data_IF_997921973416
#
_entry.id   IF_997921973416
#
_cell.length_a   1.000
_cell.length_b   1.000
_cell.length_c   1.000
_cell.angle_alpha   90.00
_cell.angle_beta   90.00
_cell.angle_gamma   90.00
#
_symmetry.space_group_name_H-M   'P 1'
#
loop_
_entity.id
_entity.type
_entity.pdbx_description
1 polymer ?
#
# COMPACT_ATOMS: atom_id res chain seq x y z
N UNK A 1 30.69 -18.61 6.48
CA UNK A 1 29.62 -18.56 5.81
C UNK A 1 29.23 -17.07 5.50
N UNK A 2 29.43 -16.50 3.99
CA UNK A 2 28.83 -15.17 4.11
C UNK A 2 27.48 -14.67 3.67
N UNK A 3 27.26 -14.08 4.66
CA UNK A 3 25.49 -13.24 4.43
C UNK A 3 25.41 -12.22 3.20
N UNK A 4 24.25 -12.46 2.56
CA UNK A 4 23.89 -11.02 1.72
C UNK A 4 22.67 -10.52 1.77
N UNK A 5 22.75 -9.24 1.28
CA UNK A 5 21.62 -8.68 1.21
C UNK A 5 20.98 -8.44 0.50
N UNK A 6 19.88 -8.51 0.24
CA UNK A 6 19.02 -8.94 -0.98
C UNK A 6 17.67 -8.04 -1.10
N UNK A 7 17.41 -7.20 -2.00
CA UNK A 7 15.71 -6.58 -2.20
C UNK A 7 15.00 -7.99 -3.27
N UNK A 8 13.66 -8.24 -2.54
CA UNK A 8 13.22 -9.22 -2.87
C UNK A 8 11.65 -8.20 -3.82
N UNK A 9 12.20 -7.68 -4.59
CA UNK A 9 11.28 -6.88 -5.67
C UNK A 9 10.80 -7.49 -6.81
N UNK A 10 9.69 -7.69 -7.32
CA UNK A 10 9.09 -7.87 -8.43
C UNK A 10 9.39 -7.08 -9.31
N UNK A 11 8.86 -7.32 -10.59
CA UNK A 11 8.82 -6.77 -11.95
C UNK A 11 8.49 -5.23 -12.26
N UNK A 12 7.14 -4.84 -11.75
CA UNK A 12 6.44 -4.26 -11.63
C UNK A 12 6.84 -2.39 -10.30
N UNK A 13 7.03 -1.59 -11.05
CA UNK A 13 7.75 -0.17 -10.78
C UNK A 13 6.01 0.41 -10.99
N UNK A 14 6.11 1.65 -9.94
CA UNK A 14 4.47 2.19 -10.14
C UNK A 14 4.78 3.16 -9.00
N UNK A 15 4.04 4.78 -9.22
CA UNK A 15 4.13 5.79 -8.22
C UNK A 15 2.37 5.28 -7.33
N UNK A 16 2.81 5.65 -6.06
CA UNK A 16 1.86 5.53 -5.56
C UNK A 16 0.39 5.24 -6.12
N UNK A 17 0.18 6.58 -6.39
CA UNK A 17 -0.74 7.18 -7.22
C UNK A 17 -0.98 6.20 -8.24
N UNK A 18 0.19 5.39 -9.39
CA UNK A 18 -0.60 4.79 -10.51
C UNK A 18 -1.36 3.33 -9.62
N UNK A 19 -0.18 2.95 -8.65
CA UNK A 19 -0.79 1.58 -7.78
C UNK A 19 -1.95 1.75 -7.57
N UNK A 20 -2.75 2.98 -6.87
CA UNK A 20 -3.85 2.98 -5.97
C UNK A 20 -4.57 3.30 -6.77
N UNK A 21 -4.70 3.80 -8.20
CA UNK A 21 -5.81 3.79 -9.54
C UNK A 21 -5.68 2.29 -10.15
N UNK A 22 -4.64 1.75 -10.33
CA UNK A 22 -4.74 0.25 -10.79
C UNK A 22 -5.62 -0.45 -10.04
N UNK A 23 -5.36 -0.59 -8.40
CA UNK A 23 -5.99 -1.22 -7.72
C UNK A 23 -7.77 -0.59 -7.98
N UNK A 24 -7.95 0.48 -7.86
CA UNK A 24 -9.29 0.81 -7.86
C UNK A 24 -10.04 0.41 -9.28
N UNK A 25 -9.02 0.35 -10.18
CA UNK A 25 -9.66 0.05 -11.43
C UNK A 25 -10.04 -1.96 -11.60
N UNK A 26 -8.73 -2.39 -11.08
CA UNK A 26 -9.15 -3.86 -11.21
C UNK A 26 -10.82 -4.38 -10.17
N UNK A 27 -10.45 -3.52 -9.37
CA UNK A 27 -11.93 -3.75 -8.23
C UNK A 27 -13.17 -3.43 -9.09
N UNK A 28 -13.25 -2.38 -10.03
CA UNK A 28 -14.34 -1.77 -10.22
C UNK A 28 -14.82 -0.74 -8.87
N UNK A 29 -13.74 -0.43 -8.49
CA UNK A 29 -13.96 1.25 -7.24
C UNK A 29 -13.14 2.41 -7.37
N UNK A 30 -13.63 2.97 -8.34
CA UNK A 30 -12.98 4.47 -9.15
C UNK A 30 -13.28 5.34 -7.65
N UNK A 31 -12.24 5.82 -7.21
CA UNK A 31 -12.29 6.91 -6.25
C UNK A 31 -11.66 8.45 -7.20
N UNK A 32 -12.13 8.92 -6.03
CA UNK A 32 -11.35 10.63 -6.51
C UNK A 32 -9.86 10.31 -5.37
N UNK A 33 -8.99 10.82 -6.31
CA UNK A 33 -7.66 10.58 -5.78
C UNK A 33 -7.10 12.15 -5.76
N UNK A 34 -7.16 12.86 -4.31
CA UNK A 34 -7.25 14.14 -3.69
C UNK A 34 -5.22 14.53 -2.86
N UNK A 35 -4.51 14.62 -4.25
CA UNK A 35 -2.89 14.82 -3.60
C UNK A 35 -3.32 15.96 -2.16
N UNK A 36 -2.52 15.70 -1.20
CA UNK A 36 -2.71 16.29 0.00
C UNK A 36 -1.21 16.46 0.50
N UNK A 37 -0.82 17.09 1.66
CA UNK A 37 0.02 17.39 1.76
C UNK A 37 0.13 15.62 3.65
N UNK A 38 1.75 15.57 3.83
CA UNK A 38 1.41 14.28 4.51
C UNK A 38 0.80 14.42 5.87
N UNK A 39 0.96 15.86 6.55
CA UNK A 39 0.54 16.68 7.88
C UNK A 39 -0.78 16.28 7.84
N UNK A 40 -1.09 16.81 6.74
CA UNK A 40 -3.15 17.13 6.43
C UNK A 40 -3.08 15.25 5.86
N UNK A 41 -2.86 14.72 5.81
CA UNK A 41 -3.40 12.83 5.88
C UNK A 41 -3.48 12.70 6.18
N UNK A 42 -2.56 12.63 7.92
CA UNK A 42 -2.33 12.42 8.99
C UNK A 42 -3.41 12.50 10.10
N UNK A 43 -3.92 13.99 9.88
CA UNK A 43 -4.76 14.44 10.92
C UNK A 43 -6.04 13.90 9.80
N UNK A 44 -6.37 13.95 8.81
CA UNK A 44 -7.52 12.95 8.35
C UNK A 44 -7.83 12.05 8.82
N UNK A 45 -6.25 10.75 9.12
CA UNK A 45 -6.49 9.32 9.29
C UNK A 45 -6.62 9.16 10.58
N UNK A 46 -6.27 9.95 11.45
CA UNK A 46 -6.89 10.09 12.63
C UNK A 46 -8.24 10.26 13.14
N UNK A 47 -8.39 11.44 12.56
CA UNK A 47 -10.27 11.79 12.36
C UNK A 47 -10.86 10.89 12.27
N UNK A 48 -10.46 10.03 11.01
CA UNK A 48 -11.37 8.79 10.20
C UNK A 48 -11.03 7.36 11.14
N UNK A 49 -9.88 7.68 12.15
CA UNK A 49 -9.18 6.47 12.85
C UNK A 49 -10.72 6.47 13.99
N UNK A 50 -11.03 7.25 14.75
CA UNK A 50 -12.01 7.62 15.56
C UNK A 50 -13.35 6.79 15.68
N UNK A 51 -13.70 6.91 14.06
CA UNK A 51 -14.78 6.68 13.45
C UNK A 51 -15.14 5.16 13.44
N UNK A 52 -13.73 4.43 12.85
CA UNK A 52 -13.85 3.29 12.54
C UNK A 52 -13.37 2.39 13.61
N UNK A 53 -12.77 2.85 14.96
CA UNK A 53 -12.26 2.45 16.32
C UNK A 53 -11.39 1.49 15.74
N UNK A 54 -10.53 2.05 14.91
CA UNK A 54 -9.21 1.28 14.85
C UNK A 54 -7.87 2.73 14.23
N UNK A 55 -6.57 1.67 14.08
CA UNK A 55 -5.83 2.52 13.51
C UNK A 55 -5.51 2.70 12.30
N UNK A 56 -6.04 3.56 11.52
CA UNK A 56 -5.92 3.91 9.85
C UNK A 56 -4.70 4.16 8.91
N UNK A 57 -3.58 4.73 10.30
CA UNK A 57 -2.33 5.54 9.41
C UNK A 57 -1.63 6.02 10.81
N UNK A 58 -0.30 5.14 11.00
CA UNK A 58 1.22 5.94 11.67
C UNK A 58 1.67 7.02 10.62
N UNK A 59 2.28 7.99 11.80
CA UNK A 59 3.43 8.77 11.17
C UNK A 59 4.25 8.19 11.02
N UNK A 60 4.29 7.42 11.27
CA UNK A 60 6.20 6.54 10.43
C UNK A 60 5.83 5.76 9.38
N UNK A 61 4.23 5.18 9.17
CA UNK A 61 4.26 4.76 8.20
C UNK A 61 4.23 5.37 7.09
N UNK A 62 3.66 7.12 7.07
CA UNK A 62 3.62 8.17 6.30
C UNK A 62 5.04 8.58 6.02
N UNK A 63 5.67 8.06 6.86
CA UNK A 63 7.51 8.86 6.73
C UNK A 63 8.01 7.49 5.82
N UNK A 64 8.11 6.66 6.34
CA UNK A 64 8.27 5.03 5.34
C UNK A 64 8.20 5.34 4.06
N UNK A 65 6.64 5.73 3.91
CA UNK A 65 6.03 5.65 2.17
C UNK A 65 7.08 6.84 1.37
N UNK A 66 6.84 8.29 2.44
CA UNK A 66 7.63 9.39 1.71
C UNK A 66 9.23 9.34 1.64
N UNK A 67 9.52 8.33 2.20
CA UNK A 67 11.25 7.63 2.09
C UNK A 67 11.27 6.91 0.73
N UNK A 68 10.52 6.83 -0.18
CA UNK A 68 10.39 6.10 -1.57
C UNK A 68 11.34 4.51 -1.31
N UNK A 69 11.43 3.97 0.13
CA UNK A 69 12.26 2.05 0.62
C UNK A 69 11.50 1.70 0.06
N UNK A 70 10.32 1.55 -0.89
CA UNK A 70 9.98 0.55 -1.38
C UNK A 70 9.88 0.29 -2.96
N UNK A 71 11.26 0.87 -3.35
CA UNK A 71 11.90 1.00 -4.91
C UNK A 71 12.96 0.50 -4.73
N UNK A 72 13.86 -0.83 -5.42
CA UNK A 72 15.07 -0.97 -5.56
C UNK A 72 15.58 -0.52 -7.32
N UNK A 73 17.06 -0.14 -6.66
CA UNK A 73 17.78 -0.51 -8.01
C UNK A 73 18.17 -1.47 -8.35
N UNK A 74 18.15 -2.77 -8.16
CA UNK A 74 18.59 -4.13 -8.43
C UNK A 74 17.49 -4.44 -9.41
N UNK A 75 17.92 -5.58 -10.04
CA UNK A 75 16.85 -6.17 -11.42
C UNK A 75 15.87 -6.91 -10.27
N UNK A 76 15.05 -7.27 -10.84
CA UNK A 76 13.78 -8.17 -10.15
C UNK A 76 13.94 -9.45 -10.25
N UNK A 77 14.00 -9.85 -9.16
CA UNK A 77 14.22 -11.24 -8.61
C UNK A 77 13.02 -11.99 -7.99
N UNK A 78 11.64 -11.41 -7.74
CA UNK A 78 10.49 -11.55 -7.85
C UNK A 78 10.00 -12.04 -8.94
N UNK A 79 9.02 -13.00 -9.24
CA UNK A 79 8.42 -12.93 -10.93
C UNK A 79 6.95 -12.70 -10.79
N UNK A 80 6.52 -12.15 -9.30
CA UNK A 80 4.63 -11.79 -8.99
C UNK A 80 4.83 -10.16 -9.63
N UNK A 81 3.78 -10.33 -10.73
CA UNK A 81 3.34 -8.80 -10.88
C UNK A 81 2.61 -9.08 -10.31
N UNK A 82 2.51 -7.26 -9.67
CA UNK A 82 1.10 -7.18 -8.81
C UNK A 82 -0.28 -6.58 -9.62
N UNK A 83 0.06 -6.19 -10.65
CA UNK A 83 -0.99 -6.54 -11.76
C UNK A 83 -1.69 -7.54 -12.30
N UNK A 84 -0.93 -8.59 -12.62
CA UNK A 84 -1.62 -10.18 -12.74
C UNK A 84 -2.18 -10.63 -11.43
N UNK A 85 -1.61 -10.69 -10.07
CA UNK A 85 -2.00 -11.43 -9.13
C UNK A 85 -2.99 -10.42 -8.63
N UNK A 86 -3.35 -8.90 -8.74
CA UNK A 86 -4.92 -8.15 -8.41
C UNK A 86 -5.87 -8.58 -9.42
N UNK A 87 -5.78 -9.05 -10.50
CA UNK A 87 -6.19 -9.39 -11.71
C UNK A 87 -6.86 -10.81 -11.20
N UNK A 88 -5.96 -12.13 -10.91
CA UNK A 88 -6.87 -13.19 -10.14
C UNK A 88 -7.16 -13.04 -9.16
N UNK A 89 -6.97 -11.80 -8.26
CA UNK A 89 -7.65 -11.81 -6.96
C UNK A 89 -8.95 -10.87 -6.54
N UNK A 90 -9.11 -10.18 -7.69
CA UNK A 90 -9.94 -9.15 -7.70
C UNK A 90 -11.09 -9.30 -7.17
N UNK A 91 -12.04 -10.42 -6.91
CA UNK A 91 -12.84 -11.00 -5.84
C UNK A 91 -12.90 -11.10 -4.38
N UNK A 92 -11.57 -10.77 -3.71
CA UNK A 92 -11.21 -11.28 -2.49
C UNK A 92 -10.59 -10.00 -2.35
N UNK A 93 -9.91 -9.10 -2.84
CA UNK A 93 -9.00 -7.44 -2.58
C UNK A 93 -10.14 -6.58 -2.09
N UNK A 94 -9.79 -6.23 -1.18
CA UNK A 94 -11.08 -4.91 -0.31
C UNK A 94 -12.57 -5.37 -0.13
N UNK A 95 -13.09 -6.52 -0.30
CA UNK A 95 -14.24 -7.18 0.05
C UNK A 95 -14.26 -7.16 1.78
N UNK A 96 -13.49 -7.39 2.51
CA UNK A 96 -13.59 -6.71 4.03
C UNK A 96 -12.65 -5.59 4.67
N UNK A 97 -12.52 -4.91 5.11
CA UNK A 97 -12.01 -4.23 6.23
C UNK A 97 -10.82 -5.00 7.17
N UNK A 98 -9.53 -4.88 6.89
CA UNK A 98 -8.65 -5.22 7.84
C UNK A 98 -8.34 -4.85 8.69
N UNK A 99 -8.82 -4.65 9.80
CA UNK A 99 -8.20 -3.78 10.88
C UNK A 99 -7.03 -4.53 11.82
N UNK A 100 -6.43 -3.23 11.85
CA UNK A 100 -5.09 -3.19 12.64
C UNK A 100 -5.08 -4.06 13.76
N UNK A 101 -5.58 -3.06 14.65
CA UNK A 101 -5.94 -3.75 16.51
C UNK A 101 -6.28 -5.00 15.99
N UNK A 102 -7.65 -5.77 15.29
CA UNK A 102 -7.87 -6.97 15.31
C UNK A 102 -6.96 -7.91 15.02
N UNK A 103 -5.65 -7.59 14.06
CA UNK A 103 -5.11 -8.53 13.65
C UNK A 103 -3.77 -8.93 14.65
N UNK A 104 -3.57 -7.61 15.47
CA UNK A 104 -2.23 -7.81 16.50
C UNK A 104 -2.58 -7.78 17.74
N UNK A 105 -4.01 -7.92 17.84
CA UNK A 105 -4.52 -8.04 19.35
C UNK A 105 -5.65 -9.20 19.52
#
# INVERSE_FOLDING_TARGET
KENYIWDAVGPDEFTFKEMTELIGNTVEKKRMLIPLPPRLALLAAQFLSLFVNDVMLTPEEVDGLMADLLISKEPPRCKTSLKDWLTENKETVGKTYASELARHF
#
